data_IF_932409289653
#
_entry.id   IF_932409289653
#
_cell.length_a   1.000
_cell.length_b   1.000
_cell.length_c   1.000
_cell.angle_alpha   90.00
_cell.angle_beta   90.00
_cell.angle_gamma   90.00
#
_symmetry.space_group_name_H-M   'P 1'
#
loop_
_entity.id
_entity.type
_entity.pdbx_description
1 polymer ?
#
# COMPACT_ATOMS: atom_id res chain seq x y z
N UNK A 1 18.64 15.95 -11.22
CA UNK A 1 17.54 16.70 -10.99
C UNK A 1 17.16 15.32 -10.42
N UNK A 2 16.37 15.68 -8.58
CA UNK A 2 16.23 14.55 -8.07
C UNK A 2 14.40 14.97 -7.67
N UNK A 3 13.74 13.30 -6.99
CA UNK A 3 12.50 13.48 -6.36
C UNK A 3 11.95 14.13 -5.46
N UNK A 4 12.96 15.20 -5.04
CA UNK A 4 12.44 16.30 -3.85
C UNK A 4 11.40 17.35 -4.00
N UNK A 5 11.60 17.25 -5.70
CA UNK A 5 10.66 18.84 -5.89
C UNK A 5 9.35 18.15 -6.54
N UNK A 6 8.88 17.02 -6.29
CA UNK A 6 7.61 15.96 -6.71
C UNK A 6 6.83 16.60 -5.46
N UNK A 7 5.84 16.80 -5.72
CA UNK A 7 4.68 16.26 -4.55
C UNK A 7 4.22 14.85 -4.23
N UNK A 8 4.48 14.55 -3.17
CA UNK A 8 4.57 13.00 -3.00
C UNK A 8 3.30 13.08 -1.67
N UNK A 9 2.85 11.63 -1.65
CA UNK A 9 1.56 11.19 0.00
C UNK A 9 2.30 11.50 0.78
N UNK A 10 1.93 12.61 1.73
CA UNK A 10 2.15 12.78 2.85
C UNK A 10 2.60 11.97 4.17
N UNK A 11 3.43 11.29 4.68
CA UNK A 11 3.88 10.41 5.63
C UNK A 11 2.30 10.32 6.81
N UNK A 12 1.68 11.40 7.02
CA UNK A 12 0.81 11.62 7.59
C UNK A 12 -0.34 10.67 7.83
N UNK A 13 -0.28 10.14 6.16
CA UNK A 13 -1.12 8.98 5.96
C UNK A 13 -0.92 7.68 6.60
N UNK A 14 0.56 7.82 7.25
CA UNK A 14 0.82 6.12 7.77
C UNK A 14 0.09 5.65 8.93
N UNK A 15 -0.07 4.24 9.03
CA UNK A 15 -0.30 3.76 10.45
C UNK A 15 0.99 3.02 11.24
N UNK A 16 0.46 2.45 12.23
CA UNK A 16 1.72 1.62 13.55
C UNK A 16 1.37 1.11 12.86
N UNK A 17 2.18 -0.61 12.39
CA UNK A 17 2.21 -1.88 12.30
C UNK A 17 1.20 -2.10 13.64
N UNK A 18 0.91 -1.91 14.73
CA UNK A 18 -0.13 -2.40 15.56
C UNK A 18 -2.26 -2.24 15.26
N UNK A 19 -1.80 -1.29 14.25
CA UNK A 19 -2.97 -0.78 13.89
C UNK A 19 -3.74 -1.96 13.49
N UNK A 20 -5.28 -2.02 13.29
CA UNK A 20 -6.36 -2.58 12.83
C UNK A 20 -6.53 -2.92 11.55
N UNK A 21 -6.62 -4.11 10.76
CA UNK A 21 -6.73 -4.05 9.62
C UNK A 21 -7.44 -3.61 8.87
N UNK A 22 -8.87 -3.46 10.29
CA UNK A 22 -10.07 -2.53 9.48
C UNK A 22 -10.04 -0.62 9.83
N UNK A 23 -8.91 -0.31 10.49
CA UNK A 23 -8.72 0.80 10.58
C UNK A 23 -7.60 1.26 8.68
N UNK A 24 -7.21 0.25 8.29
CA UNK A 24 -6.54 0.68 7.38
C UNK A 24 -7.19 0.30 6.26
N UNK A 25 -8.19 -0.10 6.21
CA UNK A 25 -9.55 -0.54 5.37
C UNK A 25 -10.17 0.66 5.18
N UNK A 26 -9.99 1.72 6.04
CA UNK A 26 -11.18 2.24 6.38
C UNK A 26 -10.62 3.31 5.81
N UNK A 27 -9.12 3.68 5.93
CA UNK A 27 -8.50 4.90 5.54
C UNK A 27 -8.47 4.80 4.17
N UNK A 28 -7.95 3.67 3.53
CA UNK A 28 -8.03 3.11 2.09
C UNK A 28 -9.48 4.30 1.17
N UNK A 29 -10.60 3.69 1.89
CA UNK A 29 -11.71 3.76 1.57
C UNK A 29 -12.24 5.19 1.37
N UNK A 30 -12.01 5.99 2.78
CA UNK A 30 -12.37 7.21 2.47
C UNK A 30 -11.08 7.94 1.86
N UNK A 31 -10.00 7.46 1.94
CA UNK A 31 -9.05 8.58 0.84
C UNK A 31 -8.71 7.87 -0.83
N UNK A 32 -9.84 6.94 -0.78
CA UNK A 32 -9.24 6.32 -2.29
C UNK A 32 -8.21 6.07 -2.93
N UNK A 33 -7.46 5.33 -1.87
CA UNK A 33 -6.06 5.32 -2.24
C UNK A 33 -5.86 3.88 -2.31
N UNK A 34 -5.20 2.81 -2.70
CA UNK A 34 -5.30 1.21 -2.62
C UNK A 34 -3.45 1.09 -1.53
N UNK A 35 -3.08 1.62 -0.94
CA UNK A 35 -1.48 1.56 -0.19
C UNK A 35 -1.43 2.42 0.04
N UNK A 36 -0.88 1.93 2.03
CA UNK A 36 -0.86 2.64 2.85
C UNK A 36 0.51 2.19 3.48
N UNK A 37 1.01 3.56 3.80
CA UNK A 37 2.68 3.13 4.21
C UNK A 37 2.55 2.96 5.61
N UNK A 38 3.49 2.06 6.59
CA UNK A 38 3.29 1.87 8.31
C UNK A 38 4.94 2.91 8.58
N UNK A 39 4.65 2.77 9.42
CA UNK A 39 6.03 3.63 10.47
C UNK A 39 5.88 3.14 11.50
N UNK A 40 7.16 2.98 12.39
CA UNK A 40 7.01 2.55 13.70
C UNK A 40 6.79 3.67 14.46
N UNK A 41 7.33 4.21 15.91
CA UNK A 41 7.13 5.11 16.81
C UNK A 41 7.77 6.29 16.82
N UNK A 42 8.87 5.95 15.97
CA UNK A 42 10.01 6.80 15.78
C UNK A 42 9.65 7.64 14.21
N UNK A 43 8.81 7.06 13.50
CA UNK A 43 8.55 7.81 12.43
C UNK A 43 9.48 6.71 10.71
N UNK A 44 10.00 5.97 11.39
CA UNK A 44 10.88 4.97 10.91
C UNK A 44 9.69 4.16 9.47
N UNK A 45 10.22 3.75 8.45
CA UNK A 45 9.29 2.86 7.29
C UNK A 45 9.27 1.81 8.00
N UNK A 46 7.99 0.86 7.76
CA UNK A 46 7.86 -0.58 8.38
C UNK A 46 7.08 -1.55 7.63
N UNK A 47 6.65 -0.44 6.29
CA UNK A 47 6.28 -1.48 5.42
C UNK A 47 4.85 -0.74 4.80
N UNK A 48 4.21 -1.88 3.92
CA UNK A 48 3.14 -0.89 3.39
C UNK A 48 2.25 -2.19 3.58
N UNK A 49 0.77 -1.47 3.69
CA UNK A 49 0.15 -2.37 3.75
C UNK A 49 -1.17 -2.28 2.35
N UNK A 50 -1.99 -2.79 1.68
CA UNK A 50 -2.53 -2.38 0.59
C UNK A 50 -3.83 -3.28 0.40
N UNK A 51 -4.90 -2.34 -0.47
CA UNK A 51 -6.69 -3.45 -0.57
C UNK A 51 -6.09 -4.60 -0.84
N UNK A 52 -5.31 -5.18 -2.21
CA UNK A 52 -4.81 -6.15 -2.43
C UNK A 52 -4.55 -7.36 -0.58
N UNK A 53 -3.78 -6.86 0.32
CA UNK A 53 -4.00 -7.89 1.51
C UNK A 53 -4.72 -7.75 2.17
N UNK A 54 -6.04 -6.67 2.09
CA UNK A 54 -6.95 -6.67 2.65
C UNK A 54 -8.30 -8.00 2.17
N UNK A 55 -7.71 -7.81 0.73
CA UNK A 55 -8.82 -9.34 0.11
C UNK A 55 -8.53 -10.34 0.02
N UNK A 56 -6.70 -10.55 0.41
CA UNK A 56 -6.19 -11.82 0.64
C UNK A 56 -6.69 -12.20 1.99
N UNK A 57 -6.92 -10.99 3.53
CA UNK A 57 -7.40 -11.42 4.51
C UNK A 57 -8.60 -12.12 4.39
N UNK A 58 -9.93 -11.64 3.76
CA UNK A 58 -11.29 -12.13 3.11
C UNK A 58 -11.29 -13.60 2.48
N UNK A 59 -10.75 -13.84 1.97
CA UNK A 59 -10.39 -14.71 1.58
C UNK A 59 -9.90 -16.28 1.92
N UNK A 60 -10.72 -17.43 2.36
CA UNK A 60 -10.50 -18.55 2.91
C UNK A 60 -9.62 -19.40 2.67
N UNK A 61 -8.87 -20.15 3.21
CA UNK A 61 -7.54 -20.63 2.72
C UNK A 61 -7.90 -21.74 2.15
N UNK A 62 -9.17 -22.73 2.13
CA UNK A 62 -9.32 -23.13 1.47
C UNK A 62 -9.83 -22.96 0.02
N UNK A 63 -9.96 -21.49 -0.28
CA UNK A 63 -9.77 -20.77 -2.11
C UNK A 63 -8.76 -20.35 -2.60
N UNK A 64 -7.65 -20.24 -1.84
CA UNK A 64 -6.66 -20.26 -2.16
C UNK A 64 -6.17 -20.69 -2.94
N UNK A 65 -6.20 -22.72 -2.86
CA UNK A 65 -5.82 -23.49 -3.02
C UNK A 65 -6.19 -23.74 -4.85
N UNK A 66 -5.35 -24.47 -5.44
CA UNK A 66 -5.63 -24.70 -6.83
C UNK A 66 -6.55 -25.70 -6.96
N UNK A 67 -7.88 -25.10 -7.66
CA UNK A 67 -9.04 -26.00 -7.88
C UNK A 67 -9.97 -25.67 -6.82
N UNK A 68 -9.97 -24.72 -5.74
CA UNK A 68 -10.60 -23.97 -4.72
C UNK A 68 -12.23 -23.12 -5.50
N UNK A 69 -11.51 -22.91 -6.67
CA UNK A 69 -12.81 -21.88 -7.51
C UNK A 69 -13.97 -22.53 -7.74
N UNK A 70 -14.10 -23.84 -8.25
CA UNK A 70 -14.95 -24.69 -8.43
C UNK A 70 -15.41 -25.41 -7.08
N UNK A 71 -15.12 -25.70 -6.08
CA UNK A 71 -16.08 -25.61 -4.89
C UNK A 71 -16.87 -24.19 -4.45
N UNK A 72 -16.06 -23.07 -4.76
CA UNK A 72 -16.96 -21.66 -4.35
C UNK A 72 -18.25 -21.39 -5.17
N UNK A 73 -17.70 -22.01 -6.02
CA UNK A 73 -18.94 -21.75 -7.19
C UNK A 73 -20.72 -22.49 -6.64
N UNK A 74 -20.44 -23.62 -5.61
CA UNK A 74 -21.37 -23.71 -4.74
C UNK A 74 -21.84 -23.62 -3.33
N UNK A 75 -20.92 -22.32 -3.20
CA UNK A 75 -21.11 -22.38 -2.12
C UNK A 75 -22.08 -20.99 -2.00
N UNK A 76 -23.14 -21.39 -0.96
CA UNK A 76 -24.58 -21.11 -1.26
C UNK A 76 -24.45 -19.21 -0.51
N UNK A 77 -23.87 -18.96 0.25
CA UNK A 77 -23.89 -17.68 0.97
C UNK A 77 -22.20 -17.10 0.72
N UNK A 78 -21.94 -17.22 -0.19
CA UNK A 78 -20.61 -16.56 -0.91
C UNK A 78 -20.45 -14.93 -0.18
N UNK A 79 -21.13 -14.05 -0.66
CA UNK A 79 -21.79 -13.01 0.03
C UNK A 79 -21.66 -12.39 1.33
N UNK A 80 -22.73 -13.60 2.10
CA UNK A 80 -22.59 -13.40 3.92
C UNK A 80 -21.34 -13.90 4.15
N UNK A 81 -20.75 -14.68 3.76
CA UNK A 81 -19.13 -15.32 4.34
C UNK A 81 -18.34 -13.80 4.00
N UNK A 82 -17.93 -13.20 3.23
CA UNK A 82 -17.51 -12.33 2.67
C UNK A 82 -17.80 -10.93 3.46
N UNK A 83 -18.64 -10.64 3.56
CA UNK A 83 -19.27 -9.78 4.30
C UNK A 83 -19.12 -10.23 6.15
N UNK A 84 -19.45 -11.05 6.18
CA UNK A 84 -18.70 -11.89 7.55
C UNK A 84 -17.41 -11.60 8.11
N UNK A 85 -16.68 -12.06 7.15
CA UNK A 85 -15.02 -11.90 7.41
C UNK A 85 -14.44 -10.50 7.90
N UNK A 86 -15.17 -9.36 7.49
CA UNK A 86 -14.97 -8.06 7.20
C UNK A 86 -14.72 -7.93 8.96
N UNK A 87 -15.76 -8.25 9.73
CA UNK A 87 -15.89 -7.85 11.27
C UNK A 87 -14.62 -8.77 11.66
N UNK A 88 -13.84 -9.72 11.25
CA UNK A 88 -12.46 -9.97 11.67
C UNK A 88 -11.74 -9.20 11.46
N UNK A 89 -11.40 -8.42 10.69
CA UNK A 89 -10.41 -7.48 10.41
C UNK A 89 -10.09 -6.35 12.01
N UNK A 90 -11.13 -6.73 12.30
CA UNK A 90 -11.26 -5.57 13.63
C UNK A 90 -10.20 -6.82 14.43
N UNK A 91 -9.72 -7.98 14.68
CA UNK A 91 -8.82 -8.88 15.77
C UNK A 91 -7.45 -8.70 14.45
N UNK A 92 -7.31 -8.46 13.56
CA UNK A 92 -5.99 -8.78 12.81
C UNK A 92 -5.20 -7.49 13.27
N UNK A 93 -4.06 -7.32 12.52
CA UNK A 93 -3.00 -6.00 12.37
C UNK A 93 -2.76 -5.68 11.56
N UNK A 94 -2.26 -4.54 10.92
CA UNK A 94 -2.22 -3.91 9.74
C UNK A 94 -0.26 -4.89 9.79
N UNK A 95 0.56 -4.81 10.44
CA UNK A 95 1.43 -5.29 10.41
C UNK A 95 1.69 -7.00 10.27
N UNK A 96 0.80 -7.99 10.25
CA UNK A 96 0.40 -9.22 10.31
C UNK A 96 0.42 -9.19 8.38
N UNK A 97 -0.03 -8.60 7.45
CA UNK A 97 -0.43 -8.47 6.42
C UNK A 97 0.45 -7.62 5.44
N UNK A 98 1.09 -6.38 6.07
CA UNK A 98 1.77 -5.84 5.32
C UNK A 98 3.11 -6.50 4.56
N UNK A 99 3.22 -6.13 3.20
CA UNK A 99 4.83 -5.78 2.53
C UNK A 99 5.92 -5.41 3.45
N UNK A 100 6.77 -5.94 3.48
CA UNK A 100 8.35 -5.22 4.17
C UNK A 100 9.27 -5.52 3.21
N UNK A 101 9.49 -5.97 2.09
CA UNK A 101 10.27 -6.22 1.38
C UNK A 101 10.03 -5.33 0.48
N UNK A 102 9.86 -4.46 0.50
CA UNK A 102 9.83 -3.61 -0.75
C UNK A 102 10.77 -2.26 -1.53
N UNK A 103 10.94 -1.57 -2.39
CA UNK A 103 12.45 -1.00 -3.06
C UNK A 103 12.05 0.33 -2.08
N UNK A 104 12.90 1.17 -1.41
CA UNK A 104 12.52 2.39 -1.05
C UNK A 104 13.55 3.24 -1.93
N UNK A 105 12.62 4.18 -1.77
CA UNK A 105 14.00 5.76 -2.89
C UNK A 105 14.21 6.46 -1.91
N UNK A 106 15.54 6.48 -2.27
CA UNK A 106 15.94 8.31 -1.02
C UNK A 106 15.30 9.47 -1.56
N UNK A 107 15.30 10.48 -0.27
CA UNK A 107 14.70 11.93 -0.83
C UNK A 107 15.35 12.33 -2.26
N UNK A 108 16.99 12.20 -2.38
CA UNK A 108 17.50 12.44 -2.98
C UNK A 108 17.68 11.60 -4.48
N UNK A 109 16.81 11.06 -4.49
CA UNK A 109 17.40 9.77 -5.66
C UNK A 109 17.06 10.71 -6.93
N UNK A 110 17.43 10.72 -8.01
CA UNK A 110 17.60 11.00 -9.50
C UNK A 110 16.59 10.44 -10.10
N UNK A 111 15.63 11.91 -11.15
CA UNK A 111 14.45 11.52 -11.40
C UNK A 111 14.50 10.66 -12.58
N UNK A 112 15.21 9.99 -13.07
CA UNK A 112 15.74 8.74 -14.01
C UNK A 112 15.34 7.41 -13.52
N UNK A 113 16.25 7.54 -12.65
CA UNK A 113 16.00 6.11 -11.84
C UNK A 113 15.29 6.04 -11.01
N UNK A 114 13.86 6.77 -10.54
CA UNK A 114 12.75 6.99 -9.82
C UNK A 114 11.97 6.24 -10.48
N UNK A 115 12.21 7.17 -12.08
CA UNK A 115 11.34 6.46 -12.94
C UNK A 115 11.38 5.22 -13.11
N UNK A 116 12.54 5.15 -13.88
CA UNK A 116 12.96 3.33 -13.97
C UNK A 116 12.31 2.38 -12.84
N UNK A 117 12.64 2.64 -11.66
CA UNK A 117 11.90 1.79 -10.44
C UNK A 117 10.43 1.75 -10.49
N UNK A 118 9.61 3.08 -11.10
CA UNK A 118 8.30 2.77 -11.00
C UNK A 118 7.56 2.31 -11.96
N UNK A 119 8.91 2.27 -13.16
CA UNK A 119 7.90 1.92 -14.61
C UNK A 119 8.18 0.01 -14.45
N UNK A 120 8.75 -0.35 -13.17
CA UNK A 120 9.25 -1.56 -12.49
C UNK A 120 8.12 -2.17 -11.78
N UNK A 121 7.55 -1.28 -11.13
CA UNK A 121 6.85 -1.54 -9.78
C UNK A 121 5.33 -1.63 -9.99
N UNK A 122 4.51 -2.21 -9.10
CA UNK A 122 2.77 -2.66 -9.46
C UNK A 122 2.28 -1.16 -8.67
N UNK A 123 3.40 -1.10 -7.69
CA UNK A 123 2.76 0.03 -6.51
C UNK A 123 3.52 1.04 -6.55
N UNK A 124 3.23 2.66 -5.72
CA UNK A 124 4.26 3.49 -5.56
C UNK A 124 4.68 3.23 -4.43
N UNK A 125 6.11 3.58 -4.83
CA UNK A 125 7.49 3.55 -3.72
C UNK A 125 7.35 4.77 -2.45
N UNK A 126 7.57 4.14 -1.65
CA UNK A 126 8.31 5.05 -0.23
C UNK A 126 9.26 5.63 -0.50
N UNK A 127 9.51 6.64 -0.23
CA UNK A 127 10.31 7.56 -0.03
C UNK A 127 11.12 7.85 1.44
N UNK A 128 12.29 7.52 1.66
CA UNK A 128 12.73 7.57 3.02
C UNK A 128 14.02 8.60 3.03
N UNK A 129 13.84 9.22 4.04
CA UNK A 129 14.86 10.01 4.38
C UNK A 129 16.21 9.36 4.85
N UNK A 130 17.53 9.92 5.05
CA UNK A 130 19.10 9.39 5.51
C UNK A 130 18.83 9.02 6.59
N UNK A 131 17.84 9.66 7.67
CA UNK A 131 17.43 9.41 8.95
C UNK A 131 16.49 7.65 8.71
N UNK A 132 16.54 7.13 7.97
CA UNK A 132 15.21 6.03 7.75
C UNK A 132 14.01 6.36 7.68
N UNK A 133 13.23 7.53 8.20
CA UNK A 133 12.34 8.21 8.06
C UNK A 133 11.66 8.22 6.87
N UNK A 134 9.87 8.01 6.50
CA UNK A 134 8.89 7.84 5.43
C UNK A 134 8.96 9.39 5.36
N UNK A 135 8.99 9.62 4.31
CA UNK A 135 8.79 11.09 3.77
C UNK A 135 7.75 11.26 2.83
N UNK A 136 6.94 10.14 2.62
CA UNK A 136 5.90 9.57 1.44
C UNK A 136 6.10 8.68 1.07
N UNK A 137 4.76 8.71 -0.39
CA UNK A 137 4.85 7.62 -0.96
C UNK A 137 4.70 8.10 -2.44
N UNK A 138 5.98 7.72 -3.38
CA UNK A 138 5.81 8.49 -4.89
C UNK A 138 4.80 7.21 -5.86
N UNK A 139 3.92 7.92 -6.24
CA UNK A 139 2.95 7.40 -7.34
C UNK A 139 3.78 7.63 -8.84
N UNK A 140 3.52 6.41 -9.82
CA UNK A 140 3.67 6.81 -11.49
C UNK A 140 2.97 8.27 -11.61
N UNK A 141 1.68 8.58 -10.93
CA UNK A 141 0.75 9.59 -11.20
C UNK A 141 1.51 10.93 -11.21
N UNK A 142 1.91 10.98 -10.00
CA UNK A 142 2.64 11.83 -9.21
C UNK A 142 3.90 12.78 -10.21
N UNK A 143 4.82 11.59 -10.61
CA UNK A 143 5.99 11.57 -11.28
C UNK A 143 5.68 12.36 -12.35
N UNK A 144 4.51 11.50 -13.17
CA UNK A 144 4.02 11.89 -14.28
C UNK A 144 3.18 13.39 -14.25
N UNK A 145 2.26 13.39 -13.33
CA UNK A 145 2.05 15.08 -13.06
C UNK A 145 3.08 16.27 -13.06
N UNK A 146 3.88 15.76 -12.62
CA UNK A 146 4.78 16.61 -12.73
C UNK A 146 5.86 16.78 -13.48
N UNK A 147 6.12 15.89 -14.04
CA UNK A 147 7.11 16.09 -15.74
C UNK A 147 5.48 16.72 -16.78
N UNK A 148 4.41 16.42 -16.85
CA UNK A 148 3.98 17.29 -17.80
C UNK A 148 3.51 18.36 -17.25
N UNK A 149 3.88 19.19 -16.03
CA UNK A 149 4.02 20.70 -15.55
C UNK A 149 5.32 21.59 -15.75
N UNK A 150 6.30 19.92 -15.81
CA UNK A 150 7.65 20.93 -16.57
C UNK A 150 7.43 21.24 -17.98
N UNK A 151 6.87 20.36 -18.74
CA UNK A 151 6.72 20.04 -20.21
C UNK A 151 5.50 21.26 -20.84
N UNK A 152 4.93 22.01 -19.44
CA UNK A 152 3.37 22.72 -20.17
C UNK A 152 2.39 22.00 -21.09
N UNK A 153 2.41 20.76 -20.72
CA UNK A 153 1.04 19.99 -21.21
C UNK A 153 -0.17 20.62 -20.44
#
# INVERSE_FOLDING_TARGET
>A
MSIKAIPICPPTLCLQPEAKLMDALKLMLEKQVNHVPLCDGSGGFAGVVSTNAVLQALIPASARTKGGLSDLRFAGDADRMLTGRLHDLERLTVGEFAARDILRLDEDCPLLEAALQLANSTAPLPVVGADGKLRGMLSRRALLAYLAQQAEI
#
